data_IF_771809174067
#
_entry.id   IF_771809174067
#
_cell.length_a   1.000
_cell.length_b   1.000
_cell.length_c   1.000
_cell.angle_alpha   90.00
_cell.angle_beta   90.00
_cell.angle_gamma   90.00
#
_symmetry.space_group_name_H-M   'P 1'
#
loop_
_entity.id
_entity.type
_entity.pdbx_description
1 polymer ?
#
# COMPACT_ATOMS: atom_id res chain seq x y z
N UNK A 1 -8.21 21.80 44.30
CA UNK A 1 -7.81 20.47 43.24
C UNK A 1 -8.01 21.31 41.93
N UNK A 2 -6.69 21.75 41.37
CA UNK A 2 -6.86 21.92 39.61
C UNK A 2 -6.22 20.89 39.04
N UNK A 3 -7.38 20.21 38.29
CA UNK A 3 -7.68 19.42 37.41
C UNK A 3 -6.75 20.06 36.09
N UNK A 4 -5.48 19.34 35.94
CA UNK A 4 -4.90 20.24 34.43
C UNK A 4 -5.33 18.92 33.42
N UNK A 5 -6.11 19.31 32.79
CA UNK A 5 -6.33 18.52 31.84
C UNK A 5 -5.61 18.75 30.60
N UNK A 6 -4.56 17.43 30.49
CA UNK A 6 -3.71 17.80 29.67
C UNK A 6 -4.19 17.37 28.45
N UNK A 7 -4.63 17.57 26.96
CA UNK A 7 -5.30 17.52 25.78
C UNK A 7 -3.94 16.80 25.21
N UNK A 8 -3.66 16.08 25.34
CA UNK A 8 -2.69 14.47 24.17
C UNK A 8 -3.04 14.70 23.22
N UNK A 9 -2.02 15.98 22.47
CA UNK A 9 -2.19 15.75 20.71
C UNK A 9 -1.83 14.04 19.97
N UNK A 10 -2.50 13.38 20.03
CA UNK A 10 -2.31 12.35 19.24
C UNK A 10 -1.60 12.35 18.47
N UNK A 11 -0.05 12.56 18.00
CA UNK A 11 0.23 12.34 16.54
C UNK A 11 -0.11 11.10 15.56
N UNK A 12 -1.30 12.23 14.90
CA UNK A 12 -1.64 11.28 13.80
C UNK A 12 -0.64 10.96 12.47
N UNK A 13 0.06 10.29 12.64
CA UNK A 13 1.57 9.82 11.40
C UNK A 13 0.30 9.79 9.98
N UNK A 14 1.05 10.69 8.92
CA UNK A 14 0.25 10.68 7.81
C UNK A 14 -0.20 8.78 7.39
N UNK A 15 -1.75 8.91 7.22
CA UNK A 15 -2.26 7.92 6.81
C UNK A 15 -1.64 7.75 5.63
N UNK A 16 -1.10 6.10 5.11
CA UNK A 16 -0.78 6.31 3.88
C UNK A 16 -2.02 5.91 2.93
N UNK A 17 -2.07 7.07 2.00
CA UNK A 17 -3.03 6.82 0.84
C UNK A 17 -2.13 6.19 -0.33
N UNK A 18 -2.56 5.36 -1.27
CA UNK A 18 -2.10 4.81 -2.11
C UNK A 18 -2.76 5.79 -3.69
N UNK A 19 -1.62 5.80 -4.52
CA UNK A 19 -2.21 7.11 -5.34
C UNK A 19 -2.93 5.89 -6.47
N UNK A 20 -4.02 6.46 -7.57
CA UNK A 20 -4.85 5.68 -8.37
C UNK A 20 -3.77 4.63 -8.95
N UNK A 21 -2.65 4.82 -9.49
CA UNK A 21 -1.77 4.12 -10.18
C UNK A 21 -1.15 2.54 -9.27
N UNK A 22 -0.70 3.08 -7.85
CA UNK A 22 -0.68 2.22 -7.00
C UNK A 22 -1.74 1.39 -6.94
N UNK A 23 -3.32 1.54 -6.57
CA UNK A 23 -4.15 0.77 -6.83
C UNK A 23 -4.66 0.20 -7.76
N UNK A 24 -3.85 0.40 -8.92
CA UNK A 24 -4.68 -0.16 -10.24
C UNK A 24 -3.55 -1.10 -10.19
N UNK A 25 -2.40 -1.14 -9.79
CA UNK A 25 -1.51 -2.28 -9.82
C UNK A 25 -1.71 -3.72 -8.90
N UNK A 26 -1.95 -3.10 -7.58
CA UNK A 26 -2.60 -3.79 -6.82
C UNK A 26 -3.73 -4.59 -7.34
N UNK A 27 -4.66 -3.97 -8.02
CA UNK A 27 -5.74 -4.68 -8.81
C UNK A 27 -5.42 -6.00 -10.02
N UNK A 28 -4.63 -5.48 -10.64
CA UNK A 28 -4.21 -6.18 -11.37
C UNK A 28 -3.39 -7.62 -10.98
N UNK A 29 -2.67 -7.41 -9.57
CA UNK A 29 -2.39 -8.64 -8.89
C UNK A 29 -2.86 -9.29 -8.58
N UNK A 30 -4.09 -8.78 -7.88
CA UNK A 30 -5.17 -9.43 -7.32
C UNK A 30 -5.86 -10.37 -8.83
N UNK A 31 -6.23 -10.06 -9.91
CA UNK A 31 -7.11 -10.73 -11.29
C UNK A 31 -5.69 -11.85 -11.57
N UNK A 32 -4.47 -11.69 -10.81
CA UNK A 32 -3.60 -12.92 -11.34
C UNK A 32 -2.98 -12.23 -12.29
N UNK A 33 -3.13 -11.16 -12.74
CA UNK A 33 -2.17 -10.76 -14.10
C UNK A 33 -0.42 -10.39 -13.38
N UNK A 34 0.46 -10.79 -14.06
CA UNK A 34 1.84 -10.55 -14.16
C UNK A 34 1.96 -8.84 -14.20
N UNK A 35 2.81 -8.38 -13.35
CA UNK A 35 3.59 -7.27 -13.25
C UNK A 35 5.13 -8.04 -13.28
N UNK A 36 6.39 -7.61 -14.33
CA UNK A 36 7.73 -7.39 -14.54
C UNK A 36 8.08 -6.38 -13.20
N UNK A 37 9.33 -6.53 -12.28
CA UNK A 37 9.73 -5.92 -11.90
C UNK A 37 10.70 -4.74 -12.91
N UNK A 38 10.51 -4.78 -13.93
CA UNK A 38 10.92 -3.52 -15.13
C UNK A 38 9.60 -2.58 -15.04
N UNK A 39 8.55 -3.13 -15.11
CA UNK A 39 7.33 -2.51 -15.57
C UNK A 39 6.66 -1.80 -14.39
N UNK A 40 7.23 -2.49 -13.31
CA UNK A 40 7.06 -1.81 -12.01
C UNK A 40 7.59 -1.10 -11.57
N UNK A 41 9.20 -0.86 -11.48
CA UNK A 41 9.78 0.31 -11.75
C UNK A 41 9.81 1.35 -12.52
N UNK A 42 9.49 1.24 -14.08
CA UNK A 42 8.73 2.47 -14.72
C UNK A 42 7.54 3.19 -14.49
N UNK A 43 6.70 2.06 -14.04
CA UNK A 43 5.28 2.78 -13.21
C UNK A 43 5.39 3.90 -11.64
N UNK A 44 6.55 3.34 -11.06
CA UNK A 44 7.11 4.13 -10.01
C UNK A 44 6.30 3.43 -8.62
N UNK A 45 5.37 2.57 -9.40
CA UNK A 45 4.56 1.74 -8.31
C UNK A 45 5.05 0.61 -7.44
N UNK A 46 6.22 0.19 -7.68
CA UNK A 46 7.04 -0.97 -7.00
C UNK A 46 7.46 -0.17 -5.47
N UNK A 47 8.51 1.17 -5.53
CA UNK A 47 8.97 0.81 -4.16
C UNK A 47 8.03 1.41 -2.82
N UNK A 48 7.18 1.93 -2.97
CA UNK A 48 6.16 2.24 -2.01
C UNK A 48 4.94 1.20 -1.13
N UNK A 49 4.88 0.49 -2.79
CA UNK A 49 4.22 -0.59 -2.43
C UNK A 49 4.68 -1.88 -1.45
N UNK A 50 6.54 -2.05 -1.94
CA UNK A 50 7.44 -3.02 -1.68
C UNK A 50 7.21 -2.26 0.04
N UNK A 51 7.89 -0.96 0.75
CA UNK A 51 7.88 -0.42 1.49
C UNK A 51 7.23 -0.69 2.48
N UNK A 52 5.84 -0.97 2.14
CA UNK A 52 4.84 -1.16 2.74
C UNK A 52 4.48 -2.52 2.89
N UNK A 53 4.40 -3.33 2.48
CA UNK A 53 4.78 -5.05 2.53
C UNK A 53 3.91 -5.26 1.90
N UNK A 54 2.98 -4.34 1.02
CA UNK A 54 1.50 -4.70 0.22
C UNK A 54 1.72 -5.67 -0.91
N UNK A 55 3.05 -5.63 -1.59
CA UNK A 55 3.59 -6.38 -2.65
C UNK A 55 4.96 -7.10 -2.56
N UNK A 56 5.57 -7.94 -3.08
CA UNK A 56 6.84 -8.78 -2.42
C UNK A 56 7.57 -9.18 -4.14
N UNK A 57 8.67 -9.45 -4.01
CA UNK A 57 9.40 -9.66 -5.37
C UNK A 57 8.90 -11.36 -5.20
N UNK A 58 8.92 -11.89 -6.33
CA UNK A 58 8.89 -13.27 -6.53
C UNK A 58 9.38 -13.90 -8.05
N UNK A 59 10.49 -14.49 -8.04
CA UNK A 59 10.76 -14.94 -9.47
C UNK A 59 11.11 -14.00 -10.70
N UNK A 60 11.31 -12.87 -9.81
CA UNK A 60 11.58 -11.82 -11.04
C UNK A 60 9.99 -10.81 -11.77
N UNK A 61 9.37 -11.23 -10.98
CA UNK A 61 7.64 -10.76 -10.77
C UNK A 61 7.40 -9.96 -9.62
N UNK A 62 5.98 -9.23 -9.58
CA UNK A 62 5.59 -8.62 -8.20
C UNK A 62 4.74 -9.60 -8.32
N UNK A 63 4.30 -10.08 -6.70
CA UNK A 63 3.14 -10.80 -5.97
C UNK A 63 2.53 -10.31 -5.23
N UNK A 64 0.97 -9.90 -4.91
CA UNK A 64 0.35 -9.18 -4.21
C UNK A 64 0.36 -9.96 -2.75
N UNK A 65 0.22 -9.15 -1.38
CA UNK A 65 0.49 -9.97 -0.35
C UNK A 65 -1.09 -9.66 0.26
N UNK A 66 -1.24 -10.25 1.74
CA UNK A 66 -2.19 -10.28 2.41
C UNK A 66 -2.82 -8.59 2.36
N UNK A 67 -1.74 -7.51 2.88
CA UNK A 67 -1.61 -6.28 3.03
C UNK A 67 -2.37 -5.37 1.96
N UNK A 68 -1.80 -5.56 0.92
CA UNK A 68 -1.99 -5.33 -0.87
C UNK A 68 -3.86 -5.67 -0.84
N UNK A 69 -3.77 -7.07 -0.55
CA UNK A 69 -5.53 -7.24 -0.38
C UNK A 69 -6.31 -6.81 0.30
N UNK A 70 -6.12 -6.47 1.76
CA UNK A 70 -6.62 -5.61 2.41
C UNK A 70 -7.06 -4.17 1.68
N UNK A 71 -5.93 -3.54 1.10
CA UNK A 71 -5.98 -2.06 0.94
C UNK A 71 -6.77 -1.96 -0.26
N UNK A 72 -6.75 -2.83 -1.01
CA UNK A 72 -7.89 -2.49 -2.25
C UNK A 72 -9.41 -2.80 -1.68
N UNK A 73 -9.25 -3.77 -0.77
CA UNK A 73 -10.53 -4.24 0.05
C UNK A 73 -12.03 -3.01 0.53
N UNK A 74 -10.49 -2.65 1.62
CA UNK A 74 -11.19 -0.87 1.70
C UNK A 74 -11.76 0.09 0.90
N UNK A 75 -11.16 0.40 -0.71
CA UNK A 75 -11.13 0.99 -1.10
C UNK A 75 -12.80 0.84 -2.38
N UNK A 76 -12.90 -0.26 -2.38
CA UNK A 76 -14.02 -1.00 -3.11
C UNK A 76 -15.28 -0.94 -2.46
N UNK A 77 -15.21 -0.74 -0.72
CA UNK A 77 -16.40 -0.56 -0.04
C UNK A 77 -16.41 1.03 0.50
#
# INVERSE_FOLDING_TARGET
MLSTNTTHTAYHAPVFEPTVDELAALKKLELGEKISLEDAAHAHVSKRLLERGMVVEREGYMAITSEGLQQIKRNDA
#
